data_IF_105237006509
#
_entry.id   IF_105237006509
#
_cell.length_a   1.000
_cell.length_b   1.000
_cell.length_c   1.000
_cell.angle_alpha   90.00
_cell.angle_beta   90.00
_cell.angle_gamma   90.00
#
_symmetry.space_group_name_H-M   'P 1'
#
loop_
_entity.id
_entity.type
_entity.pdbx_description
1 polymer ?
#
# COMPACT_ATOMS: atom_id res chain seq x y z
N UNK A 1 18.21 46.79 -26.11
CA UNK A 1 17.67 46.41 -25.60
C UNK A 1 17.91 45.80 -24.20
N UNK A 2 17.29 45.27 -22.80
CA UNK A 2 18.12 44.97 -21.70
C UNK A 2 17.11 43.74 -21.26
N UNK A 3 17.56 42.83 -20.98
CA UNK A 3 16.90 41.38 -20.11
C UNK A 3 17.29 41.13 -18.70
N UNK A 4 16.18 40.97 -17.58
CA UNK A 4 16.20 41.25 -16.64
C UNK A 4 15.19 40.19 -16.82
N UNK A 5 15.59 39.48 -15.05
CA UNK A 5 14.59 38.33 -14.26
C UNK A 5 14.27 38.13 -13.06
N UNK A 6 13.17 37.89 -12.52
CA UNK A 6 12.92 37.91 -11.33
C UNK A 6 11.84 37.12 -11.07
N UNK A 7 12.22 36.15 -9.34
CA UNK A 7 10.76 35.26 -9.20
C UNK A 7 9.70 36.17 -8.48
N UNK A 8 8.27 35.45 -8.74
CA UNK A 8 7.36 36.08 -8.14
C UNK A 8 6.10 35.02 -7.95
N UNK A 9 5.60 35.21 -6.96
CA UNK A 9 3.99 34.44 -6.06
C UNK A 9 3.04 34.35 -7.48
N UNK A 10 2.97 35.48 -8.09
CA UNK A 10 1.91 35.29 -9.33
C UNK A 10 2.16 35.74 -10.26
N UNK A 11 1.43 35.03 -11.28
CA UNK A 11 1.15 35.07 -12.83
C UNK A 11 0.45 36.38 -13.43
N UNK A 12 0.18 37.40 -12.89
CA UNK A 12 -0.51 37.95 -13.28
C UNK A 12 -0.12 39.32 -12.71
N UNK A 13 0.06 39.58 -11.42
CA UNK A 13 0.70 41.01 -11.12
C UNK A 13 2.03 40.94 -11.01
N UNK A 14 2.73 42.02 -11.40
CA UNK A 14 4.59 42.20 -11.79
C UNK A 14 4.86 42.12 -10.42
N UNK A 15 5.91 41.46 -9.88
CA UNK A 15 6.58 41.27 -8.49
C UNK A 15 7.47 42.45 -8.45
N UNK A 16 6.84 43.26 -7.13
CA UNK A 16 7.84 44.17 -6.53
C UNK A 16 9.43 43.95 -6.16
N UNK A 17 10.10 44.74 -6.53
CA UNK A 17 11.35 44.73 -6.07
C UNK A 17 12.32 44.59 -7.40
N UNK A 18 13.99 44.14 -6.94
CA UNK A 18 15.01 44.14 -7.55
C UNK A 18 15.05 43.09 -8.52
N UNK A 19 15.31 43.57 -9.82
CA UNK A 19 15.16 42.92 -10.95
C UNK A 19 16.94 41.97 -11.14
N UNK A 20 16.72 40.87 -11.43
CA UNK A 20 18.29 40.50 -11.93
C UNK A 20 19.05 40.49 -13.20
N UNK A 21 19.95 40.29 -13.18
CA UNK A 21 20.91 40.27 -14.88
C UNK A 21 21.02 38.89 -15.17
N UNK A 22 20.69 37.99 -14.54
CA UNK A 22 20.66 36.42 -14.12
C UNK A 22 19.58 36.29 -13.44
N UNK A 23 18.86 34.52 -14.03
CA UNK A 23 17.90 33.76 -13.83
C UNK A 23 17.95 33.26 -12.10
N UNK A 24 16.84 33.92 -11.71
CA UNK A 24 17.22 32.91 -9.88
C UNK A 24 16.42 31.94 -9.89
N UNK A 25 16.84 31.69 -9.08
CA UNK A 25 16.30 30.02 -8.99
C UNK A 25 14.67 30.37 -8.30
N UNK A 26 13.85 29.82 -8.77
CA UNK A 26 11.94 29.64 -8.44
C UNK A 26 11.86 28.49 -8.19
N UNK A 27 10.89 28.34 -7.09
CA UNK A 27 10.63 27.37 -6.08
C UNK A 27 9.55 26.76 -7.66
N UNK A 28 9.14 25.57 -6.63
CA UNK A 28 7.33 24.95 -7.01
C UNK A 28 6.56 25.96 -6.92
N UNK A 29 5.99 26.04 -7.55
CA UNK A 29 4.33 26.79 -7.91
C UNK A 29 4.61 28.19 -8.01
N UNK A 30 6.10 29.00 -7.89
CA UNK A 30 6.29 30.19 -8.66
C UNK A 30 6.38 30.32 -10.16
N UNK A 31 6.45 31.46 -10.24
CA UNK A 31 6.81 32.10 -11.55
C UNK A 31 7.80 32.88 -11.36
N UNK A 32 8.30 32.44 -12.91
CA UNK A 32 9.82 33.22 -13.71
C UNK A 32 8.98 34.53 -14.43
N UNK A 33 9.96 35.51 -13.95
CA UNK A 33 9.17 36.92 -14.81
C UNK A 33 10.39 37.21 -15.73
N UNK A 34 10.25 37.27 -16.83
CA UNK A 34 11.48 38.12 -17.82
C UNK A 34 10.48 39.20 -18.42
N UNK A 35 11.49 40.56 -17.76
CA UNK A 35 11.40 41.38 -17.94
C UNK A 35 11.97 42.16 -19.28
N UNK A 36 11.75 42.50 -20.55
CA UNK A 36 12.91 43.00 -21.69
C UNK A 36 12.05 44.83 -21.65
N UNK A 37 13.13 45.38 -21.67
CA UNK A 37 12.97 46.78 -21.81
C UNK A 37 13.91 46.84 -23.54
N UNK A 38 12.92 47.99 -24.32
CA UNK A 38 13.38 48.47 -25.15
C UNK A 38 13.93 49.85 -25.03
N UNK A 39 14.93 50.26 -25.48
CA UNK A 39 15.23 51.88 -26.10
C UNK A 39 14.99 52.26 -27.44
N UNK A 40 13.87 52.56 -27.93
CA UNK A 40 13.24 53.72 -28.94
C UNK A 40 15.01 54.45 -29.63
N UNK A 41 14.44 54.57 -31.27
CA UNK A 41 15.28 55.72 -31.86
C UNK A 41 14.84 57.33 -31.42
N UNK A 42 14.01 57.38 -30.76
CA UNK A 42 14.03 58.76 -29.99
C UNK A 42 13.88 58.71 -28.15
N UNK A 43 14.67 57.73 -27.77
CA UNK A 43 15.46 57.62 -26.29
C UNK A 43 14.23 57.22 -25.72
N UNK A 44 12.81 56.74 -26.09
CA UNK A 44 11.35 56.30 -25.20
C UNK A 44 11.85 54.82 -25.15
N UNK A 45 11.29 54.35 -23.88
CA UNK A 45 11.55 52.97 -23.57
C UNK A 45 9.95 52.25 -23.78
N UNK A 46 10.02 51.40 -23.93
CA UNK A 46 8.96 50.31 -24.20
C UNK A 46 8.91 49.05 -23.31
N UNK A 47 8.44 48.29 -22.19
CA UNK A 47 8.81 46.94 -21.34
C UNK A 47 7.73 46.18 -22.02
N UNK A 48 8.49 44.79 -22.12
CA UNK A 48 7.53 43.79 -22.35
C UNK A 48 7.80 42.54 -21.38
N UNK A 49 6.67 41.57 -21.10
CA UNK A 49 7.26 40.76 -19.63
C UNK A 49 6.59 39.63 -20.31
N UNK A 50 7.60 38.38 -20.07
CA UNK A 50 6.95 36.91 -20.38
C UNK A 50 6.67 36.06 -18.95
N UNK A 51 6.54 35.23 -19.17
CA UNK A 51 5.77 34.39 -17.53
C UNK A 51 6.05 33.04 -17.76
N UNK A 52 6.59 32.98 -17.12
CA UNK A 52 6.52 31.21 -16.54
C UNK A 52 6.38 30.14 -15.82
N UNK A 53 5.19 29.89 -15.37
CA UNK A 53 5.15 28.87 -13.97
C UNK A 53 6.20 28.13 -14.20
N UNK A 54 6.85 27.71 -12.98
CA UNK A 54 7.30 26.29 -12.24
C UNK A 54 6.30 25.52 -11.69
N UNK A 55 6.49 24.25 -12.20
CA UNK A 55 6.06 22.89 -11.61
C UNK A 55 5.96 22.66 -10.03
N UNK A 56 4.90 21.94 -10.34
CA UNK A 56 4.49 21.79 -8.55
C UNK A 56 5.53 20.78 -8.72
N UNK A 57 5.71 19.96 -7.22
CA UNK A 57 6.46 19.05 -6.96
C UNK A 57 5.37 18.01 -7.20
N UNK A 58 6.29 16.90 -7.60
CA UNK A 58 4.95 15.76 -7.54
C UNK A 58 4.63 14.98 -6.59
N UNK A 59 3.73 14.53 -6.44
CA UNK A 59 3.18 13.77 -5.05
C UNK A 59 3.75 12.60 -4.53
N UNK A 60 3.74 12.44 -3.20
CA UNK A 60 4.75 11.59 -2.71
C UNK A 60 3.91 9.81 -3.31
N UNK A 61 4.63 9.09 -3.33
CA UNK A 61 3.87 7.84 -3.70
C UNK A 61 3.24 7.24 -2.60
N UNK A 62 2.23 6.90 -2.77
CA UNK A 62 1.42 6.04 -1.84
C UNK A 62 2.45 4.89 -0.83
N UNK A 63 2.57 4.88 0.21
CA UNK A 63 3.02 4.01 0.80
C UNK A 63 2.48 2.32 0.58
N UNK A 64 3.57 1.04 0.38
CA UNK A 64 3.60 -0.17 0.38
C UNK A 64 2.18 -0.72 1.02
N UNK A 65 1.74 -1.53 0.58
CA UNK A 65 0.88 -2.68 1.60
C UNK A 65 1.17 -3.17 2.33
N UNK A 66 1.41 -3.54 3.58
CA UNK A 66 2.05 -4.91 4.57
C UNK A 66 0.98 -5.65 4.09
N UNK A 67 2.12 -7.18 4.26
CA UNK A 67 1.65 -8.16 3.57
C UNK A 67 0.61 -8.83 5.15
N UNK A 68 -0.11 -9.27 4.61
CA UNK A 68 -0.72 -10.71 5.42
C UNK A 68 -0.15 -11.66 5.67
N UNK A 69 -0.25 -12.07 6.81
CA UNK A 69 0.35 -13.62 7.29
C UNK A 69 -0.64 -14.66 7.69
N UNK A 70 -0.76 -16.05 7.54
CA UNK A 70 -2.12 -16.47 8.39
C UNK A 70 -0.74 -17.51 8.65
N UNK A 71 -1.25 -17.42 10.04
CA UNK A 71 -0.28 -18.80 11.30
C UNK A 71 -2.35 -19.72 11.93
N UNK A 72 -1.66 -21.14 11.66
CA UNK A 72 -2.40 -21.60 12.38
C UNK A 72 -2.06 -22.13 13.48
N UNK A 73 -2.28 -22.31 14.67
CA UNK A 73 -2.26 -22.12 16.02
C UNK A 73 -3.04 -23.41 16.58
N UNK A 74 -2.44 -24.38 17.32
CA UNK A 74 -3.03 -25.31 17.91
C UNK A 74 -3.01 -25.53 19.23
N UNK A 75 -4.54 -25.40 20.12
CA UNK A 75 -4.78 -25.50 21.21
C UNK A 75 -3.60 -27.06 22.32
N UNK A 76 -3.01 -27.92 21.50
CA UNK A 76 -2.53 -28.96 22.32
C UNK A 76 -1.59 -29.72 21.36
N UNK A 77 -1.00 -28.54 20.12
CA UNK A 77 0.33 -28.84 20.12
C UNK A 77 -0.05 -29.96 18.36
N UNK A 78 1.25 -30.04 17.81
CA UNK A 78 1.31 -30.88 16.36
C UNK A 78 1.12 -32.56 16.42
N UNK A 79 1.53 -32.72 17.85
CA UNK A 79 2.39 -34.00 17.79
C UNK A 79 1.23 -34.86 19.12
N UNK A 80 0.66 -36.18 18.51
CA UNK A 80 -0.10 -36.95 19.66
C UNK A 80 0.64 -38.22 19.70
N UNK A 81 -0.12 -38.64 20.82
CA UNK A 81 0.51 -39.90 20.95
C UNK A 81 -0.26 -40.68 21.87
N UNK A 82 -0.22 -42.49 21.70
CA UNK A 82 -1.22 -42.78 22.13
C UNK A 82 -2.77 -42.96 21.49
N UNK A 83 -2.69 -42.63 19.88
CA UNK A 83 -4.21 -42.59 19.20
C UNK A 83 -5.01 -41.78 19.53
N UNK A 84 -4.82 -40.62 20.80
CA UNK A 84 -5.55 -39.90 21.41
C UNK A 84 -5.43 -37.94 20.67
N UNK A 85 -6.14 -38.00 19.59
CA UNK A 85 -6.17 -36.37 19.00
C UNK A 85 -7.20 -35.77 19.16
N UNK A 86 -7.31 -34.50 20.00
CA UNK A 86 -8.38 -33.58 20.40
C UNK A 86 -7.40 -32.45 20.69
N UNK A 87 -7.58 -31.43 19.50
CA UNK A 87 -6.98 -30.17 19.04
C UNK A 87 -8.07 -29.42 18.47
N UNK A 88 -8.11 -28.24 18.61
CA UNK A 88 -7.98 -26.78 18.18
C UNK A 88 -7.45 -26.23 17.11
N UNK A 89 -7.63 -25.95 16.07
CA UNK A 89 -6.38 -25.21 15.16
C UNK A 89 -7.65 -24.02 14.81
N UNK A 90 -6.78 -23.09 14.81
CA UNK A 90 -7.38 -21.89 14.87
C UNK A 90 -6.20 -21.08 13.39
N UNK A 91 -7.32 -20.45 12.45
CA UNK A 91 -6.26 -19.62 11.89
C UNK A 91 -6.31 -18.39 12.35
N UNK A 92 -5.39 -17.58 12.40
CA UNK A 92 -4.73 -15.90 12.73
C UNK A 92 -4.14 -15.24 11.89
N UNK A 93 -4.81 -14.00 11.29
CA UNK A 93 -4.09 -13.33 10.69
C UNK A 93 -3.39 -12.12 10.88
N UNK A 94 -2.44 -12.09 10.53
CA UNK A 94 -1.50 -11.30 11.03
C UNK A 94 -1.16 -10.17 9.95
N UNK A 95 -1.23 -8.54 10.20
CA UNK A 95 0.03 -7.67 9.27
C UNK A 95 -0.12 -6.55 10.45
N UNK A 96 1.26 -5.81 10.40
CA UNK A 96 2.17 -5.20 11.01
C UNK A 96 2.36 -5.92 12.44
N UNK A 97 2.74 -7.07 12.36
CA UNK A 97 2.31 -8.36 13.82
C UNK A 97 1.61 -7.78 14.59
N UNK A 98 0.16 -7.92 14.12
CA UNK A 98 -1.02 -6.93 14.64
C UNK A 98 -2.39 -8.04 13.95
N UNK A 99 -3.10 -8.98 14.93
CA UNK A 99 -4.42 -9.61 14.90
C UNK A 99 -5.03 -8.91 14.30
N UNK A 100 -5.57 -8.77 12.85
CA UNK A 100 -6.34 -8.09 12.11
C UNK A 100 -8.00 -8.60 11.77
N UNK A 101 -7.96 -9.82 12.25
CA UNK A 101 -9.47 -10.61 12.33
C UNK A 101 -10.01 -11.29 13.18
N UNK A 102 -9.53 -10.57 15.09
CA UNK A 102 -9.94 -11.48 16.32
C UNK A 102 -11.05 -12.33 16.00
N UNK A 103 -12.35 -11.93 15.72
CA UNK A 103 -13.76 -12.52 15.84
C UNK A 103 -14.01 -13.03 14.19
N UNK A 104 -13.07 -13.50 13.52
CA UNK A 104 -13.36 -14.27 11.85
C UNK A 104 -14.67 -13.51 11.03
N UNK A 105 -14.58 -12.69 11.33
CA UNK A 105 -15.64 -11.66 10.23
C UNK A 105 -15.45 -11.19 8.90
N UNK A 106 -14.42 -10.97 9.01
CA UNK A 106 -13.60 -10.13 8.13
C UNK A 106 -13.43 -11.15 6.59
N UNK A 107 -12.99 -12.49 7.43
CA UNK A 107 -12.20 -13.14 6.13
C UNK A 107 -13.09 -14.79 5.98
N UNK A 108 -13.73 -15.09 4.82
CA UNK A 108 -13.58 -16.55 4.99
C UNK A 108 -12.53 -17.55 5.04
N UNK A 109 -12.68 -18.49 6.07
CA UNK A 109 -11.34 -19.11 6.11
C UNK A 109 -11.89 -20.49 5.85
N UNK A 110 -11.43 -21.27 4.58
CA UNK A 110 -11.30 -22.84 3.80
C UNK A 110 -10.31 -23.69 4.49
N UNK A 111 -10.86 -24.46 4.89
CA UNK A 111 -9.69 -25.65 5.25
C UNK A 111 -9.78 -27.01 4.41
N UNK A 112 -8.37 -27.26 4.52
CA UNK A 112 -7.45 -28.37 3.19
C UNK A 112 -7.14 -29.26 4.33
N UNK A 113 -7.31 -30.39 4.37
CA UNK A 113 -6.65 -31.61 4.27
C UNK A 113 -5.83 -32.45 3.52
N UNK A 114 -4.83 -32.70 3.57
CA UNK A 114 -4.04 -33.42 3.00
C UNK A 114 -3.71 -35.14 3.55
N UNK A 115 -3.87 -36.16 2.97
CA UNK A 115 -3.20 -37.66 3.79
C UNK A 115 -1.41 -37.88 3.78
N UNK A 116 -1.69 -38.83 5.01
CA UNK A 116 0.02 -39.24 4.82
C UNK A 116 0.29 -39.51 3.32
N UNK A 117 -0.09 -40.21 2.45
CA UNK A 117 0.31 -40.19 1.17
C UNK A 117 0.23 -39.04 -0.07
N UNK A 118 0.28 -38.17 0.25
CA UNK A 118 0.57 -36.96 -0.28
C UNK A 118 -1.32 -36.46 -0.90
N UNK A 119 -2.23 -37.49 -1.27
CA UNK A 119 -3.33 -37.14 -1.39
C UNK A 119 -4.54 -36.26 -0.73
N UNK A 120 -5.02 -35.45 -1.57
CA UNK A 120 -5.93 -34.80 -0.46
C UNK A 120 -7.36 -35.44 -0.54
N UNK A 121 -7.92 -35.53 0.83
CA UNK A 121 -8.98 -35.58 1.46
C UNK A 121 -9.77 -35.29 0.82
N UNK A 122 -10.70 -35.88 -0.53
CA UNK A 122 -11.97 -35.20 -0.65
C UNK A 122 -13.00 -34.65 -0.28
N UNK A 123 -13.51 -35.75 0.55
CA UNK A 123 -14.68 -35.74 1.24
C UNK A 123 -14.23 -34.84 2.83
N UNK A 124 -13.25 -35.37 3.05
CA UNK A 124 -12.96 -33.64 4.17
C UNK A 124 -12.82 -32.71 3.94
N UNK A 125 -12.49 -32.18 2.73
CA UNK A 125 -12.12 -30.95 1.94
C UNK A 125 -13.29 -30.25 1.85
N UNK A 126 -14.35 -31.59 1.44
CA UNK A 126 -15.87 -30.62 1.32
C UNK A 126 -16.94 -30.68 2.31
N UNK A 127 -16.76 -31.26 3.17
CA UNK A 127 -17.09 -30.85 4.45
C UNK A 127 -16.56 -29.69 5.13
N UNK A 128 -15.51 -29.36 5.01
CA UNK A 128 -15.01 -27.80 5.68
C UNK A 128 -14.86 -26.57 4.50
N UNK A 129 -15.25 -26.51 3.60
CA UNK A 129 -15.93 -25.27 2.49
C UNK A 129 -16.63 -24.30 3.26
N UNK A 130 -17.07 -24.56 4.57
CA UNK A 130 -18.14 -23.35 4.80
C UNK A 130 -16.98 -22.63 5.82
N UNK A 131 -16.39 -21.30 5.45
CA UNK A 131 -15.78 -20.53 6.57
C UNK A 131 -15.95 -20.28 8.19
N UNK A 132 -14.86 -21.42 8.66
CA UNK A 132 -14.88 -21.68 9.88
C UNK A 132 -13.73 -21.31 10.67
N UNK A 133 -12.96 -20.22 11.18
CA UNK A 133 -11.69 -19.44 11.39
C UNK A 133 -11.19 -20.59 12.69
N UNK A 134 -12.12 -21.48 13.31
CA UNK A 134 -11.42 -22.72 13.72
C UNK A 134 -12.03 -23.76 13.54
N UNK A 135 -11.20 -25.06 13.69
CA UNK A 135 -11.76 -26.58 13.53
C UNK A 135 -11.40 -27.33 14.43
N UNK A 136 -12.28 -28.41 15.04
CA UNK A 136 -11.68 -29.69 15.60
C UNK A 136 -11.23 -30.54 14.83
N UNK A 137 -10.24 -31.15 15.20
CA UNK A 137 -9.37 -31.94 14.88
C UNK A 137 -9.36 -33.42 15.87
N UNK A 138 -10.03 -34.64 15.35
CA UNK A 138 -9.76 -35.62 16.45
C UNK A 138 -9.17 -36.89 15.87
N UNK A 139 -9.47 -38.00 16.52
CA UNK A 139 -8.60 -39.24 15.76
C UNK A 139 -9.20 -39.76 14.66
N UNK A 140 -10.84 -39.16 14.23
CA UNK A 140 -11.13 -39.69 12.91
C UNK A 140 -10.67 -38.49 11.47
N UNK A 141 -10.33 -38.01 12.18
CA UNK A 141 -9.44 -37.08 11.00
C UNK A 141 -8.19 -37.38 10.83
N UNK A 142 -7.29 -37.91 11.40
CA UNK A 142 -5.96 -38.23 10.98
C UNK A 142 -5.91 -40.29 11.42
N UNK A 143 -5.71 -40.55 10.62
CA UNK A 143 -5.39 -42.18 10.74
C UNK A 143 -3.78 -42.23 11.28
N UNK A 144 -2.61 -41.56 10.78
CA UNK A 144 -1.44 -41.88 10.85
C UNK A 144 -0.95 -40.04 10.96
N UNK A 145 -1.15 -39.56 9.54
CA UNK A 145 -0.74 -38.70 9.66
C UNK A 145 -1.75 -38.02 8.41
N UNK A 146 -1.48 -36.19 8.85
CA UNK A 146 -2.41 -35.61 7.95
C UNK A 146 -2.05 -34.12 7.92
N UNK A 147 -1.59 -33.48 6.79
CA UNK A 147 -0.99 -32.23 6.56
C UNK A 147 -2.63 -31.25 7.11
N UNK A 148 -2.84 -30.07 7.47
CA UNK A 148 -3.77 -29.35 7.66
C UNK A 148 -3.62 -27.95 6.82
N UNK A 149 -4.18 -27.17 5.90
CA UNK A 149 -3.81 -25.93 5.26
C UNK A 149 -5.11 -25.29 5.69
N UNK A 150 -5.16 -24.33 5.75
CA UNK A 150 -6.48 -22.77 6.25
C UNK A 150 -5.87 -21.61 5.15
N UNK A 151 -6.82 -21.75 4.23
CA UNK A 151 -7.24 -20.36 2.88
C UNK A 151 -7.59 -19.19 3.71
N UNK A 152 -7.38 -17.84 3.24
CA UNK A 152 -8.30 -16.64 4.04
C UNK A 152 -8.47 -15.99 2.89
N UNK A 153 -9.60 -15.65 2.51
CA UNK A 153 -10.49 -14.76 1.54
C UNK A 153 -11.06 -13.74 2.08
N UNK A 154 -10.73 -12.52 2.03
CA UNK A 154 -11.17 -11.33 1.74
C UNK A 154 -12.74 -11.32 1.94
N UNK A 155 -13.83 -10.84 3.04
CA UNK A 155 -15.24 -10.90 2.25
C UNK A 155 -15.83 -9.56 2.03
N UNK A 156 -14.53 -8.34 1.26
CA UNK A 156 -14.87 -7.57 1.06
C UNK A 156 -14.39 -7.04 -0.55
#
# INVERSE_FOLDING_TARGET
STVTYQAGVSGTSVPTGAWATSIPNVSASQYLWTRTVFTLQDDTETTSYAISKMGDNGEDGSDGISPINLVIESSNGYQFKNNIINTTFTAILYQNNKEIDIDGTKFAYVWSKTNSDGTADTAWNLAHQTSQKSITITNSDVRQRATFDCTAESLN
#
